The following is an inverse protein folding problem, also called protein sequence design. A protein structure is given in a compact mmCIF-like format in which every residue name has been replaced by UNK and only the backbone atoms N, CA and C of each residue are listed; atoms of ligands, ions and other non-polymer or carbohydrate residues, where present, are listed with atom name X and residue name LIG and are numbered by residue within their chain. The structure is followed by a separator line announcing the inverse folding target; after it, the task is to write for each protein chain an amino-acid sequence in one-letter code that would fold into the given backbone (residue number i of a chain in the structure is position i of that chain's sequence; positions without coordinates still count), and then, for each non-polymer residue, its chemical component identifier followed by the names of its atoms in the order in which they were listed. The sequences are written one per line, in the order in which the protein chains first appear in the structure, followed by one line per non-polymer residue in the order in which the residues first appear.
data_IF_883670291583
#
_entry.id   IF_883670291583
#
_cell.length_a   1.000
_cell.length_b   1.000
_cell.length_c   1.000
_cell.angle_alpha   90.00
_cell.angle_beta   90.00
_cell.angle_gamma   90.00
#
_symmetry.space_group_name_H-M   'P 1'
#
loop_
_entity.id
_entity.type
_entity.pdbx_description
1 polymer ?
#
# COMPACT_ATOMS: atom_id res chain seq x y z
N UNK A 1 4.83 5.60 31.34
CA UNK A 1 3.30 4.94 31.97
C UNK A 1 2.14 4.97 31.64
N UNK A 2 2.03 5.06 29.87
CA UNK A 2 0.31 5.37 29.51
C UNK A 2 -0.03 4.01 29.56
N UNK A 3 -1.44 3.76 30.15
CA UNK A 3 -2.05 2.49 30.12
C UNK A 3 -2.54 2.46 28.51
N UNK A 4 -2.60 1.93 27.46
CA UNK A 4 -2.55 1.77 25.92
C UNK A 4 -4.35 1.22 26.28
N UNK A 5 -4.52 0.59 27.17
CA UNK A 5 -5.93 0.31 27.35
C UNK A 5 -7.27 1.34 27.58
N UNK A 6 -6.30 2.62 28.71
CA UNK A 6 -7.10 3.98 28.83
C UNK A 6 -7.64 4.48 27.72
N UNK A 7 -7.45 4.23 26.63
CA UNK A 7 -8.34 5.23 25.15
C UNK A 7 -9.39 4.33 24.46
N UNK A 8 -9.77 3.30 24.61
CA UNK A 8 -10.89 2.90 24.55
C UNK A 8 -12.11 2.90 25.47
N UNK A 9 -13.32 3.89 24.39
CA UNK A 9 -14.19 3.60 25.01
C UNK A 9 -15.24 2.77 25.14
N UNK A 10 -15.57 2.81 26.24
CA UNK A 10 -16.31 1.50 27.02
C UNK A 10 -17.08 0.88 26.20
N UNK A 11 -17.98 1.30 25.40
CA UNK A 11 -19.16 1.42 24.97
C UNK A 11 -18.96 0.62 23.42
N UNK A 12 -17.77 0.39 23.18
CA UNK A 12 -17.50 0.02 21.75
C UNK A 12 -16.79 -1.11 21.96
N UNK A 13 -17.37 -2.10 21.20
CA UNK A 13 -17.27 -3.71 21.32
C UNK A 13 -15.69 -3.95 20.81
N UNK A 14 -14.85 -3.32 21.51
CA UNK A 14 -13.15 -3.70 21.29
C UNK A 14 -13.22 -5.35 22.18
N UNK A 15 -12.33 -5.81 21.47
CA UNK A 15 -11.92 -7.00 22.77
C UNK A 15 -10.81 -6.82 23.39
N UNK A 16 -10.54 -7.33 24.60
CA UNK A 16 -9.43 -6.86 25.52
C UNK A 16 -8.23 -7.15 25.12
N UNK A 17 -7.38 -5.94 25.08
CA UNK A 17 -6.10 -5.86 24.73
C UNK A 17 -4.89 -6.84 25.63
N UNK A 18 -4.75 -7.99 25.04
CA UNK A 18 -3.65 -9.07 25.79
C UNK A 18 -2.52 -7.88 26.33
N UNK A 19 -1.78 -8.36 27.15
CA UNK A 19 -0.21 -8.21 27.91
C UNK A 19 0.83 -7.65 26.59
N UNK A 20 0.78 -8.45 25.79
CA UNK A 20 1.17 -8.36 24.18
C UNK A 20 0.88 -7.27 23.79
N UNK A 21 -0.64 -7.20 23.60
CA UNK A 21 -0.67 -6.06 22.66
C UNK A 21 -0.52 -4.23 23.76
N UNK A 22 -0.31 -4.53 24.90
CA UNK A 22 -0.02 -3.26 25.82
C UNK A 22 1.01 -3.31 25.71
N UNK A 23 1.98 -4.18 25.56
CA UNK A 23 3.48 -3.94 25.41
C UNK A 23 4.07 -3.56 24.20
N UNK A 24 3.51 -4.12 23.18
CA UNK A 24 3.30 -3.81 21.43
C UNK A 24 3.31 -2.39 21.62
N UNK A 25 2.18 -2.02 22.33
CA UNK A 25 1.37 -0.96 21.85
C UNK A 25 2.40 0.65 22.41
N UNK A 26 3.12 0.27 23.79
CA UNK A 26 3.95 0.89 24.57
C UNK A 26 5.08 1.18 23.72
N UNK A 27 5.76 0.08 23.42
CA UNK A 27 6.79 0.33 22.18
C UNK A 27 6.41 1.48 20.85
N UNK A 28 5.14 1.04 20.51
CA UNK A 28 4.90 2.13 19.26
C UNK A 28 4.54 3.72 19.69
N UNK A 29 4.27 3.81 21.01
CA UNK A 29 4.13 4.69 21.45
C UNK A 29 5.26 5.89 21.88
N UNK A 30 6.19 5.07 21.72
CA UNK A 30 8.15 5.48 22.02
C UNK A 30 8.56 5.84 20.42
N UNK A 31 7.73 4.93 20.33
CA UNK A 31 8.09 5.43 18.41
C UNK A 31 7.64 6.84 18.05
N UNK A 32 6.02 6.73 18.36
CA UNK A 32 5.43 7.92 17.76
C UNK A 32 6.39 9.14 18.71
N UNK A 33 6.81 9.13 20.11
CA UNK A 33 7.02 10.42 20.33
C UNK A 33 8.62 10.34 19.44
N UNK A 34 9.62 9.89 19.23
CA UNK A 34 10.52 10.10 18.33
C UNK A 34 10.12 10.27 17.45
N UNK A 35 8.97 10.08 16.44
CA UNK A 35 8.77 10.89 15.09
C UNK A 35 8.06 12.28 15.55
N UNK A 36 7.39 12.73 16.41
CA UNK A 36 6.86 14.13 16.86
C UNK A 36 8.15 14.83 17.29
N UNK A 37 8.68 14.39 18.26
CA UNK A 37 10.55 15.05 18.44
C UNK A 37 11.31 15.57 17.25
N UNK A 38 11.16 14.74 16.08
CA UNK A 38 12.04 14.54 14.65
C UNK A 38 11.56 15.84 13.82
N UNK A 39 9.49 15.72 13.77
CA UNK A 39 9.12 16.82 13.07
C UNK A 39 9.36 18.04 13.76
N UNK A 40 9.44 18.23 15.20
CA UNK A 40 10.12 19.27 15.83
C UNK A 40 11.01 19.79 15.34
N UNK A 41 12.51 19.01 15.45
CA UNK A 41 13.68 19.01 14.67
C UNK A 41 13.68 20.24 12.96
N UNK A 42 12.35 19.30 12.14
CA UNK A 42 12.33 20.12 10.90
C UNK A 42 11.88 21.55 11.07
N UNK A 43 10.92 21.71 11.73
CA UNK A 43 10.03 22.86 11.71
C UNK A 43 11.00 23.72 12.50
N UNK A 44 11.70 23.34 13.28
CA UNK A 44 13.00 24.65 14.36
C UNK A 44 14.00 24.79 12.84
N UNK A 45 14.53 23.56 12.51
CA UNK A 45 15.04 24.16 10.99
C UNK A 45 14.95 24.90 9.97
N UNK A 46 13.22 24.54 9.42
CA UNK A 46 12.75 25.71 8.66
C UNK A 46 12.65 27.04 9.24
N UNK A 47 11.94 27.21 10.53
CA UNK A 47 12.66 28.50 11.30
C UNK A 47 13.79 29.61 11.05
N UNK A 48 14.93 28.58 11.53
CA UNK A 48 16.21 28.97 11.37
C UNK A 48 16.99 29.54 10.10
N UNK A 49 16.45 28.62 8.73
CA UNK A 49 16.56 28.91 7.32
C UNK A 49 15.53 30.23 7.35
N UNK A 50 14.84 30.27 7.62
CA UNK A 50 13.58 31.48 7.14
C UNK A 50 12.88 30.97 6.61
N UNK A 51 12.68 29.58 6.36
CA UNK A 51 11.66 29.24 4.95
C UNK A 51 10.22 28.58 5.11
N UNK A 52 9.96 29.14 6.55
CA UNK A 52 8.80 28.77 6.88
C UNK A 52 7.81 29.19 6.66
N UNK A 53 7.72 30.21 6.06
CA UNK A 53 6.50 31.02 5.38
C UNK A 53 6.23 30.61 4.30
N UNK A 54 7.42 30.26 3.56
CA UNK A 54 6.99 29.54 1.89
C UNK A 54 7.39 28.25 1.76
N UNK A 55 7.00 27.64 3.22
CA UNK A 55 7.11 25.86 2.85
C UNK A 55 5.67 25.59 3.30
N UNK A 56 4.98 24.64 2.43
CA UNK A 56 3.85 23.64 2.64
C UNK A 56 4.94 22.27 3.60
N UNK A 57 4.17 22.48 4.93
CA UNK A 57 4.21 20.64 5.57
C UNK A 57 3.22 20.19 5.58
N UNK A 58 3.09 18.94 4.97
CA UNK A 58 2.44 17.93 5.31
C UNK A 58 2.45 16.42 6.28
N UNK A 59 1.67 16.42 7.39
CA UNK A 59 2.03 15.23 7.90
C UNK A 59 0.79 14.58 7.73
N UNK A 60 1.49 13.16 7.50
CA UNK A 60 -0.01 12.05 7.21
C UNK A 60 0.67 10.80 6.91
N UNK A 61 0.21 9.56 7.22
CA UNK A 61 0.38 8.37 7.61
C UNK A 61 -0.10 7.34 6.32
N UNK A 62 0.67 6.09 5.55
CA UNK A 62 -0.10 5.63 4.62
C UNK A 62 -1.27 4.84 4.60
N UNK A 63 -1.50 4.52 5.52
CA UNK A 63 -2.64 3.83 6.42
C UNK A 63 -2.83 3.07 8.02
N UNK A 64 -3.67 2.61 8.25
CA UNK A 64 -4.09 2.42 9.79
C UNK A 64 -2.72 1.39 9.82
N UNK A 65 -3.31 1.48 11.80
CA UNK A 65 -2.20 0.66 12.43
C UNK A 65 -2.05 -1.06 11.99
N UNK A 66 -0.73 -1.73 12.27
CA UNK A 66 -1.24 -2.93 11.91
C UNK A 66 -0.91 -3.82 13.42
N UNK A 67 -0.35 -3.01 14.13
CA UNK A 67 -0.55 -3.79 15.90
C UNK A 67 -1.79 -3.12 16.47
N UNK A 68 -2.33 -3.94 17.14
CA UNK A 68 -3.40 -3.71 18.28
C UNK A 68 -3.01 -2.05 19.17
N UNK A 69 -4.10 -1.00 18.99
CA UNK A 69 -3.23 0.28 20.00
C UNK A 69 -4.46 1.33 20.08
N UNK A 70 -4.71 2.44 20.58
CA UNK A 70 -5.64 3.78 20.06
C UNK A 70 -5.98 3.41 18.61
N UNK A 71 -6.64 3.44 18.39
CA UNK A 71 -7.30 4.42 16.49
C UNK A 71 -8.85 4.90 16.69
N UNK A 72 -8.87 5.70 17.70
CA UNK A 72 -10.48 6.52 17.88
C UNK A 72 -11.84 5.47 17.84
N UNK A 73 -11.57 4.32 18.15
CA UNK A 73 -12.93 3.42 17.95
C UNK A 73 -13.16 2.52 16.87
N UNK A 74 -12.61 3.28 15.78
CA UNK A 74 -12.50 3.03 14.23
C UNK A 74 -12.44 1.35 14.06
N UNK A 75 -13.50 0.60 13.13
CA UNK A 75 -13.23 -0.59 13.13
C UNK A 75 -12.29 -1.00 11.90
N UNK A 76 -11.30 -2.15 12.31
CA UNK A 76 -10.46 -3.02 11.15
C UNK A 76 -9.14 -2.10 11.77
N UNK A 77 -8.10 -2.72 11.24
CA UNK A 77 -6.22 -2.60 10.74
C UNK A 77 -6.10 -2.40 9.65
N UNK A 78 -4.64 -2.20 9.41
CA UNK A 78 -3.88 -1.72 8.24
C UNK A 78 -4.20 -3.55 7.46
N UNK A 79 -4.38 -3.08 5.69
CA UNK A 79 -4.62 -3.95 5.33
C UNK A 79 -6.34 -3.96 4.87
N UNK A 80 -7.52 -3.18 6.34
CA UNK A 80 -8.86 -3.62 5.63
C UNK A 80 -9.46 -2.38 5.34
N UNK A 81 -10.35 -2.38 4.58
CA UNK A 81 -11.03 -1.39 4.08
C UNK A 81 -12.27 -0.73 4.88
N UNK A 82 -12.17 -1.00 6.25
CA UNK A 82 -12.68 -0.33 7.56
C UNK A 82 -12.21 1.23 7.57
N UNK A 83 -12.84 2.09 8.45
CA UNK A 83 -11.93 2.91 8.45
C UNK A 83 -11.08 3.25 9.53
N UNK A 84 -10.92 2.18 10.29
CA UNK A 84 -9.30 1.56 11.17
C UNK A 84 -8.42 1.72 10.47
N UNK A 85 -8.68 0.78 9.05
CA UNK A 85 -7.72 0.70 7.87
C UNK A 85 -7.14 1.58 6.96
N UNK A 86 -8.08 2.68 6.96
CA UNK A 86 -8.05 3.65 5.79
C UNK A 86 -7.99 5.47 6.18
N UNK A 87 -8.75 5.59 7.14
CA UNK A 87 -8.96 7.08 7.77
C UNK A 87 -7.57 7.18 8.85
N UNK A 88 -6.95 8.05 8.29
CA UNK A 88 -5.43 8.48 8.89
C UNK A 88 -5.33 10.01 8.99
N UNK A 89 -4.60 10.21 9.90
CA UNK A 89 -4.45 11.98 10.71
C UNK A 89 -3.80 12.16 9.10
N UNK A 90 -3.87 13.70 8.80
CA UNK A 90 -3.88 14.78 7.74
C UNK A 90 -3.70 16.00 8.21
N UNK A 91 -2.58 16.54 8.33
CA UNK A 91 -2.48 18.10 8.49
C UNK A 91 -1.47 18.46 7.78
N UNK A 92 -2.10 19.90 6.82
CA UNK A 92 -1.13 20.29 6.41
C UNK A 92 -0.76 22.06 7.03
N UNK A 93 -0.12 22.49 6.96
CA UNK A 93 1.00 24.03 6.78
C UNK A 93 1.14 24.89 5.75
N UNK A 94 0.80 25.84 5.89
CA UNK A 94 1.03 26.89 4.93
C UNK A 94 0.80 28.04 5.41
N UNK A 95 1.91 28.89 6.23
CA UNK A 95 1.65 29.58 7.09
C UNK A 95 1.76 31.22 6.41
N UNK A 96 2.44 31.44 5.58
CA UNK A 96 2.43 32.81 4.02
C UNK A 96 0.47 32.93 3.54
N UNK A 97 -0.17 31.68 3.55
CA UNK A 97 -1.24 32.00 3.05
C UNK A 97 -2.59 31.16 3.87
N UNK A 98 -2.38 30.53 4.73
CA UNK A 98 -3.13 29.94 5.72
C UNK A 98 -3.02 30.24 7.05
N UNK A 99 -4.29 31.38 7.91
CA UNK A 99 -3.99 31.30 9.09
C UNK A 99 -5.17 30.74 9.80
N UNK A 100 -4.07 30.30 10.93
CA UNK A 100 -5.22 29.96 12.43
C UNK A 100 -5.48 28.49 11.89
N UNK A 101 -5.44 27.71 12.71
CA UNK A 101 -6.05 26.30 12.98
C UNK A 101 -7.51 26.50 12.57
N UNK A 102 -7.51 25.12 11.27
CA UNK A 102 -9.46 24.78 10.94
C UNK A 102 -9.05 23.25 10.85
N UNK A 103 -10.17 23.11 11.20
CA UNK A 103 -10.65 21.51 10.55
C UNK A 103 -11.51 21.25 9.06
N UNK A 104 -11.24 20.72 8.55
CA UNK A 104 -11.99 20.50 7.23
C UNK A 104 -12.69 18.69 7.20
N UNK A 105 -13.74 19.03 7.63
CA UNK A 105 -14.22 17.74 7.85
C UNK A 105 -15.28 17.26 6.56
N UNK A 106 -14.69 16.71 5.71
CA UNK A 106 -15.20 16.45 4.10
C UNK A 106 -14.48 14.97 4.01
N UNK A 107 -14.75 13.81 3.18
CA UNK A 107 -14.29 12.93 2.44
C UNK A 107 -13.12 13.52 1.38
N UNK A 108 -11.67 13.40 1.80
CA UNK A 108 -10.46 13.46 1.58
C UNK A 108 -10.00 12.59 1.22
N UNK A 109 -8.20 12.00 0.35
CA UNK A 109 -8.17 11.37 0.27
C UNK A 109 -6.71 11.40 -0.13
N UNK A 110 -5.40 10.66 -0.19
CA UNK A 110 -4.47 10.74 -0.58
C UNK A 110 -4.50 11.42 -1.89
N UNK A 111 -5.14 10.69 -2.80
CA UNK A 111 -5.32 10.99 -4.60
C UNK A 111 -5.61 12.69 -4.34
N UNK A 112 -6.07 13.40 -3.38
CA UNK A 112 -6.49 14.93 -3.60
C UNK A 112 -5.11 15.81 -3.67
N UNK A 113 -4.02 14.85 -2.73
CA UNK A 113 -2.59 15.58 -2.81
C UNK A 113 -1.93 16.59 -3.71
N UNK A 114 -2.19 15.52 -5.02
CA UNK A 114 -1.74 16.13 -5.91
C UNK A 114 -2.08 17.03 -6.54
N UNK A 115 -3.29 17.46 -6.86
CA UNK A 115 -3.95 18.70 -7.63
C UNK A 115 -4.18 19.78 -6.77
N UNK A 116 -4.19 19.32 -5.46
CA UNK A 116 -3.72 20.35 -4.30
C UNK A 116 -2.81 21.34 -4.44
N UNK A 117 -1.33 20.83 -4.36
CA UNK A 117 -0.12 21.03 -4.23
C UNK A 117 0.32 21.37 -6.20
N UNK A 118 -0.23 20.87 -6.96
CA UNK A 118 -0.44 21.26 -8.39
C UNK A 118 -1.07 22.82 -8.49
N UNK A 119 -2.46 23.51 -8.01
CA UNK A 119 -2.87 24.29 -7.80
C UNK A 119 -2.21 25.15 -6.72
N UNK A 120 -1.90 25.03 -6.07
CA UNK A 120 -1.07 26.34 -4.59
C UNK A 120 0.38 26.61 -5.69
N UNK A 121 1.23 25.55 -6.58
CA UNK A 121 2.62 25.68 -6.92
C UNK A 121 2.46 26.56 -8.61
N UNK A 122 1.20 26.29 -8.84
CA UNK A 122 0.93 26.72 -10.23
C UNK A 122 1.31 25.40 -11.59
N UNK A 123 1.82 24.02 -10.57
CA UNK A 123 1.94 23.22 -11.31
C UNK A 123 1.65 22.65 -12.48
N UNK A 124 1.43 22.08 -13.80
CA UNK A 124 1.24 21.54 -14.98
C UNK A 124 0.27 20.27 -14.20
N UNK A 125 -1.10 20.00 -14.72
CA UNK A 125 -1.16 18.66 -14.01
C UNK A 125 -1.28 17.15 -15.64
N UNK A 126 -0.72 16.43 -15.66
CA UNK A 126 -0.59 15.99 -16.74
C UNK A 126 -2.21 15.51 -17.33
N UNK A 127 -2.59 15.99 -18.76
CA UNK A 127 -3.94 15.49 -19.07
C UNK A 127 -3.86 14.13 -20.17
N UNK A 128 -2.90 13.81 -20.07
CA UNK A 128 -2.79 12.38 -20.83
C UNK A 128 -3.16 10.88 -19.89
N UNK A 129 -3.80 11.46 -18.65
CA UNK A 129 -4.10 10.79 -18.00
C UNK A 129 -5.14 10.69 -17.09
N UNK A 130 -6.54 9.67 -16.39
CA UNK A 130 -7.08 10.15 -15.37
C UNK A 130 -6.29 10.87 -13.86
N UNK A 131 -7.06 11.62 -13.38
CA UNK A 131 -6.42 12.43 -11.86
C UNK A 131 -7.67 12.06 -11.11
N UNK A 132 -7.85 11.35 -10.43
CA UNK A 132 -9.36 10.89 -9.64
C UNK A 132 -9.07 11.98 -8.01
N UNK A 133 -7.92 12.71 -8.04
CA UNK A 133 -8.33 13.52 -7.18
C UNK A 133 -8.31 14.94 -7.22
N UNK A 134 -9.26 15.34 -6.40
CA UNK A 134 -9.66 17.10 -6.30
C UNK A 134 -9.03 18.05 -5.41
N UNK A 135 -8.84 19.44 -6.12
CA UNK A 135 -8.02 20.39 -5.21
C UNK A 135 -8.50 20.63 -3.97
N UNK A 136 -7.68 20.27 -2.60
CA UNK A 136 -8.50 20.84 -1.22
C UNK A 136 -7.75 22.24 -1.34
N UNK A 137 -7.58 22.65 -2.30
CA UNK A 137 -6.99 24.46 -1.97
C UNK A 137 -8.28 25.27 -1.59
N UNK A 138 -9.06 25.35 -2.27
CA UNK A 138 -10.28 26.30 -2.25
C UNK A 138 -10.64 25.87 -0.75
N UNK A 139 -11.39 24.40 0.57
CA UNK A 139 -11.78 23.99 1.18
C UNK A 139 -10.36 24.30 2.01
N UNK A 140 -9.44 24.94 2.15
CA UNK A 140 -8.08 24.95 3.20
C UNK A 140 -8.07 26.76 3.28
N UNK A 141 -8.59 26.97 2.43
CA UNK A 141 -8.81 28.64 2.35
C UNK A 141 -10.76 28.82 2.80
N UNK A 142 -11.18 28.75 2.31
CA UNK A 142 -12.79 28.71 3.13
C UNK A 142 -13.46 27.09 3.29
N UNK A 143 -13.30 26.97 4.50
CA UNK A 143 -13.49 25.40 5.04
C UNK A 143 -15.10 25.39 5.08
N UNK A 144 -16.33 26.51 4.93
CA UNK A 144 -17.44 27.13 4.74
C UNK A 144 -17.91 26.44 3.92
N UNK A 145 -17.61 26.56 2.47
CA UNK A 145 -17.77 26.51 0.84
C UNK A 145 -18.37 25.52 1.07
N UNK A 146 -19.68 24.99 0.09
CA UNK A 146 -20.31 24.03 -0.16
C UNK A 146 -19.09 23.41 -1.40
N UNK A 147 -19.42 21.72 -0.74
CA UNK A 147 -18.40 20.91 -1.34
C UNK A 147 -19.04 19.63 -1.98
N UNK A 148 -18.70 19.06 -3.40
CA UNK A 148 -19.42 18.66 -4.11
C UNK A 148 -19.37 16.58 -3.35
N UNK A 149 -20.27 16.08 -3.09
CA UNK A 149 -20.14 15.11 -3.33
C UNK A 149 -19.40 14.34 -3.77
N UNK A 150 -18.51 13.11 -3.23
CA UNK A 150 -18.10 12.30 -4.47
C UNK A 150 -18.16 10.75 -3.94
N UNK A 151 -17.91 9.97 -4.69
CA UNK A 151 -17.24 8.61 -4.57
C UNK A 151 -16.06 8.41 -4.03
N UNK A 152 -15.56 7.61 -2.94
CA UNK A 152 -14.41 6.83 -3.08
C UNK A 152 -14.34 5.40 -2.67
N UNK A 153 -13.63 4.97 -3.99
CA UNK A 153 -13.81 3.47 -3.94
C UNK A 153 -12.23 2.91 -3.34
N UNK A 154 -12.43 2.29 -2.46
CA UNK A 154 -11.35 1.88 -1.32
C UNK A 154 -10.98 0.43 -2.01
N UNK A 155 -9.96 -0.46 -1.94
CA UNK A 155 -9.62 -1.93 -2.05
C UNK A 155 -8.34 -2.15 -1.76
N UNK A 156 -8.07 -3.23 -1.28
CA UNK A 156 -6.99 -3.85 -0.49
C UNK A 156 -6.59 -5.54 -1.29
N UNK A 157 -5.52 -5.91 -1.78
CA UNK A 157 -4.94 -6.45 -2.09
C UNK A 157 -3.52 -7.05 -2.64
N UNK A 158 -3.47 -8.27 -2.49
CA UNK A 158 -1.71 -8.51 -2.69
C UNK A 158 -1.83 -8.49 -4.13
N UNK A 159 -2.42 -8.53 -4.96
CA UNK A 159 -2.02 -9.41 -6.72
C UNK A 159 -3.30 -8.72 -7.80
N UNK A 160 -3.80 -9.66 -8.19
CA UNK A 160 -4.86 -8.77 -8.80
C UNK A 160 -6.03 -8.35 -8.15
N UNK A 161 -7.03 -7.72 -8.17
CA UNK A 161 -8.54 -7.21 -8.10
C UNK A 161 -9.18 -8.58 -7.83
N UNK A 162 -9.90 -8.94 -6.93
CA UNK A 162 -10.68 -9.68 -6.53
C UNK A 162 -11.64 -9.15 -5.93
N UNK A 163 -12.85 -9.37 -6.97
CA UNK A 163 -14.32 -8.74 -6.77
C UNK A 163 -14.72 -9.39 -5.40
N UNK A 164 -15.39 -8.12 -4.74
CA UNK A 164 -15.69 -8.32 -3.49
C UNK A 164 -15.05 -8.88 -2.09
N UNK A 165 -13.97 -8.88 -2.51
CA UNK A 165 -13.07 -9.15 -1.20
C UNK A 165 -12.27 -8.14 -0.78
N UNK A 166 -12.40 -7.47 0.46
CA UNK A 166 -12.05 -6.27 1.27
C UNK A 166 -11.79 -5.20 0.35
N UNK A 167 -13.22 -5.14 -0.16
CA UNK A 167 -13.19 -3.76 -1.16
C UNK A 167 -14.32 -2.79 -0.62
N UNK A 168 -14.32 -1.25 -0.20
CA UNK A 168 -15.56 -0.68 -0.64
C UNK A 168 -15.97 0.56 -1.44
N UNK A 169 -17.16 1.04 -1.31
CA UNK A 169 -17.25 2.55 -1.70
C UNK A 169 -17.92 3.41 -0.88
N UNK A 170 -17.46 4.18 -0.49
CA UNK A 170 -18.01 5.74 -0.14
C UNK A 170 -18.56 6.62 -0.29
N UNK A 171 -19.87 7.13 -0.02
CA UNK A 171 -20.16 8.19 -0.92
C UNK A 171 -21.41 9.06 0.07
N UNK A 172 -21.09 10.36 0.56
CA UNK A 172 -22.21 11.14 0.82
C UNK A 172 -21.54 10.24 2.48
N UNK A 173 -23.20 10.13 3.35
CA UNK A 173 -22.98 9.69 4.56
C UNK A 173 -22.60 7.94 4.56
N UNK A 174 -22.95 7.26 3.70
CA UNK A 174 -23.25 6.33 3.66
C UNK A 174 -21.89 5.41 2.89
N UNK A 175 -21.75 4.61 3.32
CA UNK A 175 -20.34 3.64 3.01
C UNK A 175 -20.74 1.73 2.93
N UNK A 176 -20.49 0.99 1.76
CA UNK A 176 -20.88 -0.15 1.59
C UNK A 176 -19.67 -1.34 1.23
N UNK A 177 -19.24 -2.14 1.86
CA UNK A 177 -18.35 -2.83 1.89
C UNK A 177 -18.75 -4.38 1.76
N UNK A 178 -17.74 -4.78 0.76
CA UNK A 178 -17.86 -6.54 0.27
C UNK A 178 -16.30 -6.97 0.75
N UNK A 179 -16.67 -8.28 1.42
CA UNK A 179 -15.88 -9.03 2.20
C UNK A 179 -16.66 -10.40 1.86
N UNK A 180 -16.45 -10.53 1.00
CA UNK A 180 -17.58 -12.02 0.84
C UNK A 180 -17.39 -12.66 -0.90
N UNK A 181 -18.30 -13.64 -1.38
CA UNK A 181 -17.56 -14.68 -2.32
C UNK A 181 -18.34 -13.64 -3.72
N UNK A 182 -17.47 -14.13 -4.35
CA UNK A 182 -17.70 -13.24 -6.33
C UNK A 182 -19.07 -13.32 -6.35
N UNK A 183 -19.71 -13.93 -6.47
CA UNK A 183 -21.40 -14.12 -7.08
C UNK A 183 -22.37 -13.22 -5.90
N UNK A 184 -21.70 -12.99 -4.59
CA UNK A 184 -22.31 -13.06 -3.30
C UNK A 184 -23.88 -11.99 -3.47
N UNK A 185 -24.91 -12.60 -2.85
CA UNK A 185 -26.01 -11.44 -3.32
C UNK A 185 -25.82 -9.98 -2.12
N UNK A 186 -26.70 -9.01 -2.39
CA UNK A 186 -26.41 -8.09 -1.84
C UNK A 186 -26.89 -8.19 -0.17
N UNK A 187 -26.99 -8.62 0.42
CA UNK A 187 -27.42 -8.93 1.72
C UNK A 187 -26.10 -9.74 1.89
N UNK A 188 -25.47 -10.41 1.43
CA UNK A 188 -23.70 -10.41 2.16
C UNK A 188 -23.03 -9.19 1.96
N UNK A 189 -23.24 -8.27 1.87
CA UNK A 189 -22.61 -6.75 2.11
C UNK A 189 -23.12 -6.29 3.73
N UNK A 190 -22.26 -5.20 4.09
CA UNK A 190 -22.22 -4.30 4.98
C UNK A 190 -22.45 -2.86 4.79
N UNK A 191 -23.66 -2.59 4.78
CA UNK A 191 -23.80 -0.66 4.97
C UNK A 191 -23.72 -0.22 6.29
N UNK A 192 -23.21 1.46 5.95
CA UNK A 192 -23.15 1.89 7.36
C UNK A 192 -23.51 3.05 7.12
N UNK A 193 -23.61 3.73 7.89
CA UNK A 193 -24.02 5.60 7.95
C UNK A 193 -22.72 6.05 8.89
N UNK A 194 -21.56 6.65 8.00
CA UNK A 194 -19.97 6.62 9.33
C UNK A 194 -20.67 8.25 9.48
N UNK A 195 -21.33 8.89 9.64
CA UNK A 195 -21.45 9.80 10.10
C UNK A 195 -21.82 10.06 11.39
N UNK A 196 -23.42 8.55 11.40
CA UNK A 196 -24.13 8.64 12.49
C UNK A 196 -23.18 7.63 13.39
N UNK A 197 -22.34 6.49 12.17
CA UNK A 197 -22.09 5.50 13.10
C UNK A 197 -20.57 5.25 12.43
N UNK A 198 -19.41 6.25 13.22
CA UNK A 198 -18.35 6.45 12.49
C UNK A 198 -17.16 4.95 12.82
N UNK A 199 -17.58 4.02 13.77
CA UNK A 199 -17.43 3.07 14.49
C UNK A 199 -17.56 1.62 13.11
N UNK A 200 -18.34 1.49 12.41
CA UNK A 200 -18.86 0.90 11.49
C UNK A 200 -19.65 -0.25 12.76
N UNK A 201 -20.26 -0.40 13.70
CA UNK A 201 -20.97 -1.39 14.34
C UNK A 201 -22.12 -2.21 13.37
N UNK A 202 -22.87 -1.44 12.94
CA UNK A 202 -24.53 -1.37 12.87
C UNK A 202 -25.08 -1.33 11.71
N UNK A 203 -24.61 -2.81 10.57
CA UNK A 203 -25.27 -3.15 9.55
C UNK A 203 -26.83 -2.85 9.13
N UNK A 204 -26.41 -2.14 8.00
CA UNK A 204 -27.93 -1.34 7.73
C UNK A 204 -28.37 -1.95 6.65
N UNK A 205 -27.98 -2.97 5.72
CA UNK A 205 -28.02 -3.78 4.16
C UNK A 205 -29.56 -4.05 4.17
N UNK A 206 -30.17 -4.39 4.89
CA UNK A 206 -31.33 -4.92 5.59
C UNK A 206 -32.02 -3.99 5.50
N UNK A 207 -31.91 -2.56 6.18
CA UNK A 207 -32.83 -1.42 6.35
C UNK A 207 -32.86 -0.28 4.89
N UNK A 208 -31.99 -0.35 4.33
CA UNK A 208 -31.80 0.52 3.44
C UNK A 208 -31.48 -0.09 1.71
N UNK A 209 -31.90 -1.05 1.54
CA UNK A 209 -31.63 -2.06 0.48
C UNK A 209 -31.30 -0.95 -1.14
N UNK A 210 -32.32 -0.25 -1.15
CA UNK A 210 -31.85 0.69 -2.57
C UNK A 210 -30.80 1.78 -2.19
N UNK A 211 -30.37 1.94 -1.15
CA UNK A 211 -29.27 2.82 -1.16
C UNK A 211 -27.93 1.83 -1.14
N UNK A 212 -27.69 0.37 -0.83
CA UNK A 212 -27.05 -0.37 -0.98
C UNK A 212 -27.21 -1.17 -2.31
N UNK A 213 -28.02 -1.21 -2.84
CA UNK A 213 -28.08 -1.18 -4.10
C UNK A 213 -27.39 -0.02 -5.62
N UNK A 214 -27.89 1.04 -5.12
CA UNK A 214 -27.03 2.26 -5.76
C UNK A 214 -25.88 1.89 -5.38
N UNK A 215 -24.94 1.94 -4.30
CA UNK A 215 -23.96 2.01 -3.91
C UNK A 215 -23.20 0.77 -4.75
N UNK A 216 -23.75 -0.28 -4.84
CA UNK A 216 -23.31 -2.23 -5.23
C UNK A 216 -22.84 -1.56 -6.47
N UNK A 217 -24.04 -0.87 -7.43
CA UNK A 217 -23.92 -0.59 -8.58
C UNK A 217 -22.51 0.26 -9.22
N UNK A 218 -22.64 1.09 -8.24
CA UNK A 218 -21.22 1.94 -8.43
C UNK A 218 -19.83 1.53 -8.20
N UNK A 219 -19.99 0.55 -6.92
CA UNK A 219 -18.69 -0.23 -6.89
C UNK A 219 -18.46 -1.44 -8.17
N UNK A 220 -19.75 -2.11 -8.09
CA UNK A 220 -19.46 -3.02 -9.39
C UNK A 220 -18.71 -1.76 -10.91
N UNK A 221 -19.44 -0.75 -11.18
CA UNK A 221 -18.58 -0.28 -11.92
C UNK A 221 -16.92 0.17 -12.11
N UNK A 222 -16.79 0.37 -11.17
CA UNK A 222 -15.48 0.88 -10.51
C UNK A 222 -14.74 0.08 -10.74
N UNK A 223 -15.01 -1.10 -10.14
CA UNK A 223 -14.72 -2.58 -9.89
C UNK A 223 -14.32 -2.97 -11.60
N UNK A 224 -15.35 -3.01 -12.17
CA UNK A 224 -15.15 -2.93 -14.00
C UNK A 224 -13.93 -1.93 -14.81
N UNK A 225 -14.02 -0.98 -14.15
CA UNK A 225 -12.92 0.30 -15.11
C UNK A 225 -11.43 0.17 -14.55
N UNK A 226 -11.18 -0.46 -12.86
CA UNK A 226 -10.10 -0.81 -12.82
C UNK A 226 -9.72 -1.87 -13.26
N UNK A 227 -10.26 -3.26 -13.47
CA UNK A 227 -9.43 -4.08 -13.82
C UNK A 227 -8.98 -4.22 -15.62
N UNK A 228 -9.53 -2.87 -15.84
CA UNK A 228 -9.16 -2.77 -17.46
C UNK A 228 -8.80 -1.31 -17.53
N UNK A 229 -7.94 -1.26 -16.28
CA UNK A 229 -7.03 0.03 -16.29
C UNK A 229 -5.70 -0.13 -16.97
N UNK A 230 -5.44 0.74 -17.80
CA UNK A 230 -3.80 0.39 -18.94
C UNK A 230 -2.59 -0.38 -18.04
N UNK A 231 -2.49 0.36 -16.63
CA UNK A 231 -1.46 -0.14 -15.80
C UNK A 231 -1.76 -1.58 -14.90
N UNK A 232 -2.68 -2.05 -15.08
CA UNK A 232 -3.15 -3.33 -14.36
C UNK A 232 -3.51 -4.53 -15.69
N UNK A 233 -3.72 -4.12 -16.78
CA UNK A 233 -3.59 -4.94 -17.86
C UNK A 233 -2.15 -5.29 -18.66
N UNK A 234 -1.43 -3.63 -18.37
CA UNK A 234 -0.10 -4.19 -18.96
C UNK A 234 0.88 -3.33 -18.31
N UNK A 235 1.06 -4.64 -16.54
CA UNK A 235 2.01 -4.11 -15.15
C UNK A 235 3.29 -3.54 -16.05
N UNK A 236 3.62 -2.48 -15.60
CA UNK A 236 5.35 -1.54 -15.94
C UNK A 236 6.17 -2.79 -15.49
N UNK A 237 7.11 -3.52 -16.37
CA UNK A 237 7.89 -4.52 -15.44
C UNK A 237 9.23 -3.82 -14.85
N UNK A 238 9.90 -4.55 -13.74
CA UNK A 238 11.40 -4.10 -13.59
C UNK A 238 11.99 -4.45 -14.92
N UNK A 239 13.18 -3.12 -14.77
CA UNK A 239 14.17 -2.60 -15.76
C UNK A 239 15.30 -3.43 -15.09
N UNK A 240 16.03 -4.07 -15.61
CA UNK A 240 17.15 -5.33 -15.01
C UNK A 240 18.56 -4.51 -16.07
N UNK A 241 19.47 -3.66 -15.79
CA UNK A 241 20.44 -3.65 -16.05
C UNK A 241 20.61 -1.88 -16.37
N UNK A 242 19.52 -1.16 -16.09
CA UNK A 242 19.32 0.23 -16.28
C UNK A 242 20.69 0.86 -15.47
N UNK A 243 21.38 1.83 -15.77
CA UNK A 243 22.01 2.96 -14.90
C UNK A 243 21.62 3.18 -13.99
N UNK A 244 20.63 3.76 -13.58
CA UNK A 244 20.04 4.48 -12.62
C UNK A 244 19.99 3.53 -11.40
N UNK A 245 19.40 2.04 -11.75
CA UNK A 245 19.52 1.21 -10.74
C UNK A 245 19.96 0.11 -10.75
N UNK A 246 21.74 0.30 -10.74
CA UNK A 246 22.41 -1.18 -11.18
C UNK A 246 23.19 -1.04 -9.70
N UNK A 247 23.35 -2.49 -9.08
CA UNK A 247 22.36 -3.33 -9.14
C UNK A 247 21.01 -3.09 -8.88
N UNK A 248 20.10 -3.66 -9.63
CA UNK A 248 18.71 -4.39 -9.33
C UNK A 248 18.28 -5.14 -8.13
N UNK A 249 17.18 -5.13 -7.27
CA UNK A 249 17.22 -6.31 -6.45
C UNK A 249 15.86 -6.44 -6.29
N UNK A 250 15.51 -7.31 -7.02
CA UNK A 250 14.16 -7.71 -7.01
C UNK A 250 13.71 -9.00 -5.53
N UNK A 251 12.88 -8.35 -5.07
CA UNK A 251 12.52 -8.95 -3.91
C UNK A 251 11.13 -9.76 -3.78
N UNK A 252 10.69 -10.54 -3.30
CA UNK A 252 9.50 -11.28 -2.85
C UNK A 252 8.49 -10.51 -2.67
N UNK A 253 8.23 -9.76 -2.44
CA UNK A 253 7.55 -8.57 -2.32
C UNK A 253 6.54 -7.98 -3.95
N UNK A 254 7.65 -7.81 -4.83
CA UNK A 254 7.26 -7.44 -6.01
C UNK A 254 7.29 -9.06 -6.98
N UNK A 255 8.05 -9.86 -6.55
CA UNK A 255 7.56 -11.36 -6.92
C UNK A 255 5.55 -11.74 -7.43
N UNK A 256 6.09 -12.17 -8.19
CA UNK A 256 4.38 -12.81 -8.68
C UNK A 256 4.52 -14.48 -8.71
N UNK A 257 3.57 -15.46 -9.31
CA UNK A 257 3.64 -16.89 -8.75
C UNK A 257 2.38 -17.18 -8.11
N UNK A 258 2.44 -18.50 -7.50
CA UNK A 258 1.77 -18.64 -6.64
C UNK A 258 1.36 -17.86 -5.39
N UNK A 259 0.55 -17.54 -5.12
CA UNK A 259 -0.35 -17.47 -3.66
C UNK A 259 0.50 -17.27 -2.62
N UNK A 260 0.73 -16.53 -1.63
CA UNK A 260 1.70 -16.63 -0.53
C UNK A 260 3.14 -16.93 -0.54
N UNK A 261 3.49 -15.97 -2.02
CA UNK A 261 5.18 -16.14 -1.89
C UNK A 261 6.51 -15.61 -1.32
N UNK A 262 5.40 -14.71 -0.34
CA UNK A 262 6.16 -13.72 0.58
C UNK A 262 6.24 -14.72 2.04
N UNK A 263 5.59 -15.66 2.28
CA UNK A 263 5.54 -16.17 3.09
C UNK A 263 6.46 -17.85 3.68
N UNK A 264 6.68 -18.02 2.36
CA UNK A 264 7.38 -19.60 1.91
C UNK A 264 8.39 -19.60 1.09
N UNK A 265 9.30 -20.29 1.31
CA UNK A 265 10.54 -20.70 -0.11
C UNK A 265 10.15 -22.05 -0.78
N UNK A 266 9.56 -22.88 -0.64
CA UNK A 266 9.25 -23.78 -1.68
C UNK A 266 7.97 -23.49 -1.97
N UNK A 267 8.16 -22.53 -3.50
CA UNK A 267 6.85 -22.13 -3.99
C UNK A 267 7.49 -21.62 -5.68
N UNK A 268 6.44 -21.81 -6.40
CA UNK A 268 7.06 -21.04 -7.73
C UNK A 268 7.23 -19.61 -7.53
N UNK A 269 7.80 -18.65 -8.01
CA UNK A 269 7.78 -17.78 -8.36
C UNK A 269 8.65 -17.11 -9.16
N UNK A 270 8.01 -15.66 -10.34
CA UNK A 270 8.69 -15.07 -10.94
C UNK A 270 8.54 -14.12 -10.56
N UNK A 271 9.11 -12.83 -11.66
CA UNK A 271 9.59 -11.49 -11.82
C UNK A 271 9.11 -11.03 -13.04
N UNK A 272 8.10 -10.17 -13.39
CA UNK A 272 7.61 -9.24 -14.72
C UNK A 272 8.85 -8.69 -14.71
N UNK A 273 10.04 -8.50 -16.02
CA UNK A 273 10.52 -7.90 -16.23
C UNK A 273 11.11 -7.99 -17.53
N UNK A 274 11.68 -6.71 -17.84
CA UNK A 274 12.55 -6.29 -18.74
C UNK A 274 14.11 -5.83 -18.39
N UNK A 275 14.97 -6.72 -19.21
CA UNK A 275 16.42 -7.42 -19.00
C UNK A 275 16.96 -6.48 -20.46
N UNK A 276 18.00 -5.38 -19.83
CA UNK A 276 18.52 -5.05 -21.26
C UNK A 276 19.95 -5.72 -21.66
N UNK A 277 20.40 -5.98 -22.74
CA UNK A 277 21.08 -6.98 -23.28
C UNK A 277 22.82 -6.23 -22.38
N UNK A 278 23.67 -7.38 -21.83
CA UNK A 278 24.29 -7.10 -20.85
C UNK A 278 25.03 -8.48 -20.80
N UNK A 279 26.34 -7.93 -19.87
CA UNK A 279 26.88 -9.35 -19.04
C UNK A 279 26.96 -9.24 -17.32
N UNK A 280 26.04 -10.02 -16.61
CA UNK A 280 25.51 -10.18 -15.14
C UNK A 280 26.53 -10.59 -14.44
N UNK A 281 26.23 -10.42 -13.31
CA UNK A 281 26.53 -10.86 -11.89
C UNK A 281 25.49 -11.15 -11.66
N UNK A 282 24.82 -12.05 -10.84
CA UNK A 282 23.51 -12.37 -10.58
C UNK A 282 23.79 -13.21 -8.84
N UNK A 283 22.89 -12.84 -7.87
CA UNK A 283 23.09 -13.59 -6.59
C UNK A 283 21.70 -13.53 -6.32
N UNK A 284 21.35 -14.83 -5.41
CA UNK A 284 20.51 -15.14 -4.87
C UNK A 284 20.60 -15.25 -3.35
N UNK A 285 19.73 -14.82 -2.66
CA UNK A 285 19.79 -14.82 -0.85
C UNK A 285 19.08 -15.75 -0.80
N UNK A 286 18.88 -16.79 0.23
CA UNK A 286 17.88 -17.60 0.97
C UNK A 286 18.04 -17.55 2.40
N UNK A 287 16.57 -17.62 2.74
CA UNK A 287 16.53 -17.39 4.61
C UNK A 287 17.19 -18.48 5.19
N UNK A 288 17.31 -19.87 4.55
CA UNK A 288 17.89 -21.48 5.53
C UNK A 288 19.33 -21.22 4.47
N UNK A 289 19.83 -22.31 5.13
CA UNK A 289 21.06 -22.72 4.62
C UNK A 289 20.95 -23.85 3.72
N UNK A 290 21.87 -23.77 2.74
CA UNK A 290 21.25 -24.53 1.02
C UNK A 290 22.61 -25.55 0.97
N UNK A 291 22.62 -26.80 0.96
CA UNK A 291 23.74 -27.87 1.10
C UNK A 291 24.07 -28.19 0.12
N UNK A 292 23.64 -29.14 -1.17
CA UNK A 292 23.71 -29.70 -2.17
C UNK A 292 22.61 -29.64 -3.75
N UNK A 293 22.78 -29.02 -4.66
CA UNK A 293 21.93 -28.63 -5.19
C UNK A 293 22.20 -27.34 -6.56
N UNK A 294 21.18 -27.23 -7.05
CA UNK A 294 21.69 -26.47 -8.57
C UNK A 294 21.03 -25.04 -8.41
N UNK A 295 21.79 -23.48 -8.56
CA UNK A 295 21.38 -22.89 -8.62
C UNK A 295 20.79 -22.43 -10.47
N UNK A 296 19.38 -21.89 -10.78
CA UNK A 296 18.82 -21.94 -11.66
C UNK A 296 18.21 -20.44 -12.18
N UNK A 297 18.50 -19.93 -13.02
CA UNK A 297 17.95 -18.80 -13.72
C UNK A 297 16.79 -19.35 -14.98
N UNK A 298 15.71 -18.72 -15.36
CA UNK A 298 15.12 -18.92 -16.42
C UNK A 298 14.97 -17.92 -17.17
N UNK A 299 14.86 -17.12 -18.22
CA UNK A 299 14.45 -16.28 -18.71
C UNK A 299 13.79 -16.53 -20.18
N UNK A 300 12.64 -16.00 -20.76
CA UNK A 300 12.49 -16.59 -21.97
C UNK A 300 12.57 -17.64 -22.74
N UNK A 301 13.46 -18.02 -24.09
CA UNK A 301 14.09 -19.23 -24.12
C UNK A 301 15.25 -20.00 -23.61
N UNK A 302 15.96 -19.32 -22.30
CA UNK A 302 17.40 -19.34 -22.19
C UNK A 302 17.66 -20.34 -20.51
N UNK A 303 18.41 -20.69 -20.17
CA UNK A 303 18.30 -21.77 -19.30
C UNK A 303 19.83 -21.24 -18.36
N UNK A 304 20.29 -20.66 -17.48
CA UNK A 304 21.44 -20.92 -16.92
C UNK A 304 21.65 -21.63 -15.40
N UNK A 305 22.42 -22.28 -15.26
CA UNK A 305 22.26 -22.88 -13.62
C UNK A 305 23.43 -23.02 -13.27
N UNK A 306 24.03 -23.17 -12.15
CA UNK A 306 25.18 -23.47 -11.51
C UNK A 306 25.11 -24.51 -10.35
N UNK A 307 26.01 -25.67 -10.59
CA UNK A 307 25.89 -26.69 -9.39
C UNK A 307 26.80 -25.86 -8.27
N UNK A 308 25.99 -25.84 -7.01
CA UNK A 308 26.36 -25.58 -5.82
C UNK A 308 26.79 -27.37 -4.86
N UNK A 309 27.73 -27.36 -4.22
CA UNK A 309 27.73 -28.08 -3.48
C UNK A 309 28.61 -27.41 -2.18
N UNK A 310 27.90 -26.98 -0.79
CA UNK A 310 28.53 -26.21 0.15
C UNK A 310 27.53 -26.26 1.56
N UNK A 311 27.65 -24.88 2.43
CA UNK A 311 26.80 -24.34 2.99
C UNK A 311 26.92 -23.24 3.34
N UNK A 312 25.39 -22.61 2.72
CA UNK A 312 25.82 -21.05 2.57
C UNK A 312 23.91 -20.73 1.95
N UNK A 313 23.75 -19.54 2.43
CA UNK A 313 22.70 -19.28 2.36
C UNK A 313 22.35 -17.70 1.39
N UNK A 314 23.90 -17.83 0.03
CA UNK A 314 23.83 -16.74 -0.93
C UNK A 314 24.22 -17.88 -1.68
N UNK A 315 24.04 -17.61 -2.92
CA UNK A 315 24.81 -18.43 -4.42
C UNK A 315 25.06 -17.30 -5.58
N UNK A 316 25.76 -17.43 -6.30
CA UNK A 316 26.45 -16.64 -7.32
C UNK A 316 26.74 -16.99 -8.21
N UNK A 317 25.94 -16.44 -9.68
CA UNK A 317 26.66 -17.39 -10.91
C UNK A 317 26.99 -15.32 -11.50
N UNK A 318 28.23 -15.27 -11.96
CA UNK A 318 29.44 -14.68 -12.49
C UNK A 318 29.32 -14.53 -13.87
N UNK A 319 29.15 -13.33 -14.87
CA UNK A 319 29.41 -13.23 -16.36
C UNK A 319 28.69 -13.69 -17.34
N UNK A 320 26.97 -13.57 -17.10
CA UNK A 320 25.67 -13.94 -17.45
C UNK A 320 26.32 -13.29 -18.28
N UNK A 321 25.84 -13.72 -19.88
CA UNK A 321 25.26 -12.62 -20.82
C UNK A 321 23.92 -13.13 -21.28
N UNK A 322 23.38 -12.17 -21.63
CA UNK A 322 22.32 -11.84 -21.69
C UNK A 322 21.33 -10.90 -22.45
N UNK A 323 20.86 -12.14 -23.48
CA UNK A 323 20.10 -10.70 -24.45
C UNK A 323 19.15 -9.99 -24.40
N UNK A 324 18.15 -8.62 -24.82
CA UNK A 324 17.35 -7.92 -24.54
C UNK A 324 16.23 -8.89 -24.43
N UNK A 325 15.41 -9.22 -23.46
CA UNK A 325 14.15 -9.92 -22.90
C UNK A 325 12.91 -9.60 -22.49
N UNK A 326 11.82 -9.17 -22.54
CA UNK A 326 10.98 -8.75 -21.76
C UNK A 326 9.77 -10.33 -21.14
N UNK A 327 9.92 -9.97 -19.74
CA UNK A 327 8.81 -11.30 -19.62
C UNK A 327 8.92 -12.23 -18.21
N UNK A 328 9.08 -13.48 -18.31
CA UNK A 328 8.72 -13.93 -16.89
C UNK A 328 11.11 -13.85 -16.21
N UNK A 329 11.22 -13.58 -15.40
CA UNK A 329 12.45 -14.15 -15.17
C UNK A 329 11.72 -15.20 -13.93
N UNK A 330 12.60 -16.26 -13.75
CA UNK A 330 12.01 -17.30 -12.71
C UNK A 330 13.52 -18.26 -12.19
N UNK A 331 14.25 -17.52 -11.04
CA UNK A 331 14.71 -17.99 -10.41
C UNK A 331 14.60 -18.91 -9.22
N UNK A 332 15.47 -20.34 -9.35
CA UNK A 332 15.15 -21.00 -8.08
C UNK A 332 16.64 -21.74 -7.74
N UNK A 333 16.71 -22.18 -6.70
CA UNK A 333 17.79 -23.25 -6.51
C UNK A 333 17.38 -24.84 -5.93
N UNK A 334 17.58 -25.62 -7.42
CA UNK A 334 16.99 -27.18 -7.24
C UNK A 334 17.51 -28.16 -6.36
N UNK A 335 17.55 -27.63 -5.15
CA UNK A 335 17.27 -29.04 -3.84
C UNK A 335 16.88 -30.27 -4.19
N UNK A 336 17.17 -30.77 -3.07
CA UNK A 336 17.09 -32.40 -2.62
C UNK A 336 15.22 -32.45 -2.40
N UNK A 337 14.74 -31.61 -2.07
CA UNK A 337 13.37 -31.44 -1.32
C UNK A 337 12.37 -30.66 -1.96
N UNK A 338 13.14 -30.02 -3.04
CA UNK A 338 12.57 -28.91 -4.04
C UNK A 338 12.86 -28.14 -4.75
N UNK A 339 11.87 -27.14 -5.54
CA UNK A 339 12.67 -25.90 -5.79
C UNK A 339 12.59 -24.98 -4.85
N UNK A 340 13.50 -23.74 -4.14
CA UNK A 340 13.15 -23.24 -3.52
C UNK A 340 13.33 -21.66 -3.95
N UNK A 341 12.11 -20.93 -4.26
CA UNK A 341 12.53 -19.51 -4.54
C UNK A 341 13.14 -18.41 -3.65
N UNK A 342 14.55 -17.86 -4.23
CA UNK A 342 15.26 -16.61 -3.78
C UNK A 342 14.50 -15.80 -2.88
N UNK A 343 14.64 -15.22 -1.60
CA UNK A 343 14.43 -14.23 -1.01
C UNK A 343 14.60 -13.01 -1.43
N UNK A 344 15.36 -12.87 -2.16
CA UNK A 344 15.75 -11.86 -3.32
C UNK A 344 16.72 -12.71 -4.53
N UNK A 345 16.58 -11.45 -5.26
CA UNK A 345 17.94 -11.64 -6.77
C UNK A 345 18.08 -10.33 -6.57
N UNK A 346 19.80 -10.06 -6.63
CA UNK A 346 20.51 -9.45 -7.08
C UNK A 346 21.46 -9.08 -8.46
N UNK A 347 20.80 -8.58 -9.66
CA UNK A 347 21.64 -8.19 -10.77
C UNK A 347 22.02 -7.31 -11.38
N UNK A 348 23.40 -7.62 -10.89
CA UNK A 348 24.38 -6.40 -11.34
C UNK A 348 24.89 -6.77 -13.10
N UNK A 349 24.66 -5.40 -13.55
CA UNK A 349 25.23 -5.50 -15.06
C UNK A 349 26.70 -4.93 -15.35
N UNK A 350 27.49 -5.81 -15.25
CA UNK A 350 28.86 -5.01 -15.20
C UNK A 350 29.49 -5.18 -16.93
N UNK A 351 28.35 -5.13 -17.77
CA UNK A 351 29.48 -4.90 -19.06
C UNK A 351 28.14 -4.46 -20.27
#
# INVERSE_FOLDING_TARGET
DIDPSSGFPPDLPFPAMSEKDKEDARRVYAMVTCIDDNVGRLLAKLDALHLTDNTIVIFMTDNGPQQRRYLAGMRGLKGSVYRGGTRVPFFMRYPSHLEGNRKVDVLAAHLDVLPTLAEITGAAIPDDRPIDGRSLWPLLKDSGQPWPERAYFSYWTRRYPEKYQNISLERGSYKLVGHTDYNAPLDSFELFNIEEDPYELHNLIGLFPQEASRLKEELDRTYQELIHSENLVHQPPIIIGDPHENPVYLNRNDADGERGIWAQSDIFGKWNVEVLPGTYDIRFKFLDTLTRGRMVLEAGTSVWQQEFSGGTVQLEMKGVTMESFQGALIPFYAGKDGNLLPFWVEMDRIR
#
